data_IF_077967722591
#
_entry.id   IF_077967722591
#
_cell.length_a   1.000
_cell.length_b   1.000
_cell.length_c   1.000
_cell.angle_alpha   90.00
_cell.angle_beta   90.00
_cell.angle_gamma   90.00
#
_symmetry.space_group_name_H-M   'P 1'
#
loop_
_entity.id
_entity.type
_entity.pdbx_description
1 polymer ?
#
# COMPACT_ATOMS: atom_id res chain seq x y z
N UNK A 1 7.94 0.09 -0.81
CA UNK A 1 8.44 -1.25 -0.76
C UNK A 1 8.99 -1.47 0.37
N UNK A 2 9.57 -0.88 1.22
CA UNK A 2 10.55 -1.57 2.33
C UNK A 2 9.75 -1.75 3.68
N UNK A 3 8.77 -1.39 3.90
CA UNK A 3 7.54 -1.70 4.70
C UNK A 3 6.71 -2.84 4.18
N UNK A 4 6.69 -3.28 3.32
CA UNK A 4 5.94 -4.66 2.95
C UNK A 4 7.01 -6.09 2.93
N UNK A 5 6.05 -7.30 3.17
CA UNK A 5 6.68 -8.59 3.42
C UNK A 5 6.78 -9.04 2.14
N UNK A 6 8.08 -8.92 2.23
CA UNK A 6 8.77 -9.67 1.40
C UNK A 6 8.74 -11.65 1.40
N UNK A 7 7.38 -11.29 0.14
CA UNK A 7 6.55 -12.91 0.12
C UNK A 7 5.74 -12.94 -0.96
N UNK A 8 5.97 -14.13 -1.74
CA UNK A 8 5.24 -14.63 -2.72
C UNK A 8 3.59 -14.28 -2.43
N UNK A 9 3.33 -14.75 -0.72
CA UNK A 9 2.12 -14.25 -0.35
C UNK A 9 1.48 -13.39 0.19
N UNK A 10 2.32 -12.39 -0.23
CA UNK A 10 1.61 -11.06 -0.05
C UNK A 10 0.65 -10.67 -0.86
N UNK A 11 -0.29 -9.31 -0.77
CA UNK A 11 -1.67 -9.39 -1.45
C UNK A 11 -1.94 -7.13 -1.98
N UNK A 12 -1.61 -6.97 -3.01
CA UNK A 12 -1.86 -5.49 -3.45
C UNK A 12 -3.27 -6.06 -3.73
N UNK A 13 -4.54 -5.46 -3.51
CA UNK A 13 -5.87 -5.08 -4.64
C UNK A 13 -6.37 -4.17 -4.54
N UNK A 14 -6.61 -4.08 -5.59
CA UNK A 14 -6.95 -3.05 -6.19
C UNK A 14 -8.77 -2.86 -7.13
N UNK A 15 -8.80 -1.81 -7.92
CA UNK A 15 -10.17 -1.56 -8.83
C UNK A 15 -9.71 -3.25 -9.94
N UNK A 16 -8.54 -2.87 -10.42
CA UNK A 16 -8.17 -3.61 -11.38
C UNK A 16 -7.95 -5.53 -10.89
N UNK A 17 -7.85 -5.70 -9.75
CA UNK A 17 -8.18 -7.19 -9.12
C UNK A 17 -6.62 -7.57 -8.20
N UNK A 18 -6.13 -8.59 -7.93
CA UNK A 18 -4.90 -8.83 -7.08
C UNK A 18 -4.07 -8.65 -7.36
N UNK A 19 -2.68 -8.09 -6.91
CA UNK A 19 -1.53 -9.03 -7.17
C UNK A 19 -1.07 -9.35 -6.51
N UNK A 20 -0.13 -10.96 -6.22
CA UNK A 20 0.73 -11.76 -5.15
C UNK A 20 2.01 -11.14 -5.54
N UNK A 21 2.43 -11.82 -4.48
CA UNK A 21 4.12 -11.16 -4.14
C UNK A 21 4.50 -9.64 -4.08
N UNK A 22 5.56 -9.63 -3.42
CA UNK A 22 6.26 -8.55 -3.28
C UNK A 22 7.15 -8.30 -4.73
N UNK A 23 7.88 -9.34 -5.50
CA UNK A 23 8.47 -9.10 -6.46
C UNK A 23 7.41 -8.31 -8.03
N UNK A 24 6.24 -9.10 -7.62
CA UNK A 24 5.06 -8.21 -8.68
C UNK A 24 4.84 -7.06 -8.53
N UNK A 25 4.35 -6.57 -7.22
CA UNK A 25 3.90 -5.96 -6.76
C UNK A 25 4.92 -4.19 -6.86
N UNK A 26 6.05 -4.91 -6.77
CA UNK A 26 7.33 -3.41 -7.05
C UNK A 26 7.63 -3.32 -8.87
N UNK A 27 7.73 -4.63 -9.63
CA UNK A 27 7.63 -4.32 -11.16
C UNK A 27 5.99 -3.50 -11.31
N UNK A 28 5.68 -3.84 -10.74
CA UNK A 28 3.84 -3.34 -11.37
C UNK A 28 3.70 -1.72 -10.83
N UNK A 29 4.58 -1.61 -9.86
CA UNK A 29 4.48 -0.06 -9.60
C UNK A 29 5.82 0.64 -9.99
N UNK A 30 6.86 0.03 -11.06
CA UNK A 30 7.28 0.62 -11.41
C UNK A 30 7.22 0.60 -13.13
N UNK A 31 6.24 0.04 -13.26
CA UNK A 31 5.87 0.04 -14.74
C UNK A 31 4.46 1.16 -14.38
N UNK A 32 3.71 1.02 -13.50
CA UNK A 32 2.69 2.20 -13.66
C UNK A 32 3.37 3.73 -13.16
N UNK A 33 4.86 3.56 -12.79
CA UNK A 33 5.52 5.31 -11.94
C UNK A 33 6.33 5.04 -12.74
N UNK A 34 6.71 5.45 -13.79
CA UNK A 34 8.24 4.86 -14.76
C UNK A 34 9.03 6.46 -14.43
N UNK A 35 8.57 7.62 -13.50
CA UNK A 35 9.10 8.89 -14.08
C UNK A 35 9.16 9.52 -12.55
N UNK A 36 9.57 10.40 -12.24
CA UNK A 36 9.33 11.50 -11.55
C UNK A 36 8.24 12.19 -11.28
N UNK A 37 8.03 12.53 -12.45
CA UNK A 37 6.78 13.71 -12.53
C UNK A 37 5.43 12.38 -12.23
N UNK A 38 5.20 11.53 -13.05
CA UNK A 38 4.10 10.86 -12.72
C UNK A 38 3.89 10.44 -11.18
N UNK A 39 5.07 10.35 -10.37
CA UNK A 39 4.88 10.02 -8.94
C UNK A 39 4.25 11.10 -8.10
N UNK A 40 4.13 12.04 -8.19
CA UNK A 40 3.26 13.47 -7.73
C UNK A 40 3.63 13.58 -6.15
N UNK A 41 2.93 14.16 -5.33
CA UNK A 41 3.03 14.45 -3.49
C UNK A 41 1.85 13.78 -3.18
N UNK A 42 2.75 12.63 -2.09
CA UNK A 42 1.44 11.73 -1.38
C UNK A 42 1.66 11.90 0.28
N UNK A 43 0.48 12.34 0.33
CA UNK A 43 0.17 12.64 1.76
C UNK A 43 -0.78 11.67 2.14
N UNK A 44 -0.76 10.85 3.16
CA UNK A 44 -1.45 10.37 4.06
C UNK A 44 -2.06 10.39 5.19
N UNK A 45 -3.36 10.17 5.37
CA UNK A 45 -4.02 10.43 6.79
C UNK A 45 -4.71 9.34 7.38
N UNK A 46 -4.12 9.09 8.76
CA UNK A 46 -4.70 7.96 9.56
C UNK A 46 -6.02 8.14 10.10
N UNK A 47 -6.37 7.10 9.42
CA UNK A 47 -8.80 7.46 10.15
C UNK A 47 -8.73 6.25 11.28
N UNK A 48 -7.98 5.31 11.03
CA UNK A 48 -8.14 4.28 12.65
C UNK A 48 -7.00 3.08 12.28
N UNK A 49 -6.52 3.04 13.59
CA UNK A 49 -5.70 1.55 13.40
C UNK A 49 -6.31 0.85 15.02
N UNK A 50 -6.45 -0.58 14.90
CA UNK A 50 -7.24 -1.09 15.54
C UNK A 50 -5.95 -2.66 15.80
N UNK A 51 -5.87 -3.54 16.91
CA UNK A 51 -4.79 -4.13 17.15
C UNK A 51 -6.07 -5.11 16.90
N UNK A 52 -5.82 -6.75 16.06
CA UNK A 52 -6.33 -7.69 16.08
C UNK A 52 -5.84 -8.80 17.24
N UNK A 53 -4.44 -8.51 17.25
CA UNK A 53 -3.97 -9.96 17.97
C UNK A 53 -2.34 -9.08 18.19
N UNK A 54 -1.67 -9.58 18.81
CA UNK A 54 -0.25 -9.37 19.71
C UNK A 54 0.72 -9.08 18.36
N UNK A 55 0.36 -9.43 17.48
CA UNK A 55 0.84 -9.70 16.12
C UNK A 55 0.08 -9.42 14.83
N UNK A 56 -0.71 -8.95 15.16
CA UNK A 56 -1.74 -8.00 13.57
C UNK A 56 -2.82 -6.79 14.13
N UNK A 57 -2.63 -5.98 12.98
CA UNK A 57 -3.31 -4.76 13.12
C UNK A 57 -3.68 -4.33 11.01
N UNK A 58 -5.36 -3.76 12.06
CA UNK A 58 -5.63 -3.49 10.76
C UNK A 58 -5.62 -1.80 11.04
N UNK A 59 -5.28 -1.66 9.69
CA UNK A 59 -5.37 0.42 9.72
C UNK A 59 -6.39 0.35 8.62
N UNK A 60 -7.27 1.51 8.79
CA UNK A 60 -8.16 2.46 7.52
C UNK A 60 -7.29 3.73 7.57
N UNK A 61 -7.17 4.27 6.07
CA UNK A 61 -6.01 5.24 5.86
C UNK A 61 -7.01 6.16 4.56
N UNK A 62 -7.07 7.24 4.55
CA UNK A 62 -6.92 8.40 3.04
C UNK A 62 -5.65 8.47 2.68
N UNK A 63 -5.53 8.59 1.67
CA UNK A 63 -4.14 9.19 0.40
C UNK A 63 -4.94 9.60 -0.40
N UNK A 64 -3.88 11.25 -0.44
CA UNK A 64 -4.54 12.10 -1.83
C UNK A 64 -3.20 12.60 -2.10
N UNK A 65 -3.21 12.49 -3.54
CA UNK A 65 -2.05 12.44 -4.37
C UNK A 65 -2.28 13.87 -5.09
N UNK A 66 -1.32 14.67 -5.22
CA UNK A 66 -1.00 15.16 -5.53
C UNK A 66 -0.46 15.70 -7.10
N UNK A 67 -0.81 15.62 -8.34
CA UNK A 67 -0.18 15.76 -9.57
C UNK A 67 -0.38 16.41 -10.42
N UNK A 68 1.06 17.46 -10.78
CA UNK A 68 0.74 18.69 -11.76
C UNK A 68 0.25 18.43 -13.11
N UNK A 69 0.69 17.50 -13.63
CA UNK A 69 0.02 16.67 -14.88
C UNK A 69 -0.91 15.77 -15.13
N UNK A 70 -1.42 15.18 -13.97
CA UNK A 70 -2.67 14.25 -14.13
C UNK A 70 -3.62 14.67 -13.37
N UNK A 71 -3.96 15.29 -12.88
CA UNK A 71 -4.95 16.24 -11.96
C UNK A 71 -4.67 15.11 -10.41
N UNK A 72 -4.59 15.91 -9.68
CA UNK A 72 -5.44 15.23 -8.27
C UNK A 72 -5.78 13.85 -8.15
N UNK A 73 -5.61 12.81 -7.15
CA UNK A 73 -6.76 11.85 -6.87
C UNK A 73 -6.24 11.62 -5.30
N UNK A 74 -7.82 11.34 -4.97
CA UNK A 74 -7.51 10.43 -3.42
C UNK A 74 -8.33 9.31 -3.29
N UNK A 75 -8.57 9.11 -2.31
CA UNK A 75 -8.92 7.54 -1.72
C UNK A 75 -8.97 7.44 -0.35
N UNK A 76 -9.32 6.09 -0.15
CA UNK A 76 -9.38 5.09 1.30
C UNK A 76 -8.64 4.08 0.75
N UNK A 77 -7.81 3.60 1.44
CA UNK A 77 -7.04 2.53 1.52
C UNK A 77 -7.30 1.53 3.05
N UNK A 78 -7.02 0.28 2.84
CA UNK A 78 -6.86 -0.23 4.62
C UNK A 78 -5.45 -1.12 4.24
N UNK A 79 -4.81 -1.43 5.07
CA UNK A 79 -3.45 -2.09 5.16
C UNK A 79 -3.81 -3.37 6.53
N UNK A 80 -3.45 -4.70 6.38
CA UNK A 80 -3.40 -5.71 7.15
C UNK A 80 -1.65 -5.79 7.76
N UNK A 81 -1.62 -5.35 8.26
CA UNK A 81 -0.38 -5.51 9.34
C UNK A 81 -0.21 -6.93 10.39
N UNK A 82 1.07 -6.93 9.84
CA UNK A 82 1.71 -8.65 10.63
C UNK A 82 3.32 -8.32 11.54
N UNK A 83 3.26 -8.80 12.40
CA UNK A 83 4.28 -8.39 13.34
C UNK A 83 5.16 -10.07 12.85
N UNK A 84 6.53 -10.08 11.82
CA UNK A 84 7.49 -11.21 11.48
C UNK A 84 8.87 -11.05 11.73
N UNK A 85 9.14 -11.68 12.43
CA UNK A 85 10.44 -11.90 12.80
C UNK A 85 10.94 -10.46 13.40
N UNK A 86 9.82 -9.97 14.18
CA UNK A 86 9.87 -8.98 15.13
C UNK A 86 9.71 -7.68 14.50
N UNK A 87 9.37 -7.40 13.28
CA UNK A 87 9.11 -6.33 12.69
C UNK A 87 7.98 -6.23 12.17
N UNK A 88 6.90 -4.91 12.13
CA UNK A 88 5.70 -4.91 11.30
C UNK A 88 5.93 -4.45 9.93
N UNK A 89 5.04 -6.13 9.02
CA UNK A 89 5.03 -5.38 7.79
C UNK A 89 3.53 -5.57 7.08
N UNK A 90 3.59 -4.98 6.10
CA UNK A 90 1.81 -4.75 5.77
C UNK A 90 1.96 -6.17 4.84
N UNK A 91 1.18 -7.02 4.85
CA UNK A 91 0.81 -8.63 4.67
C UNK A 91 -0.18 -8.13 3.36
N UNK A 92 -1.25 -7.23 3.27
CA UNK A 92 -2.22 -7.19 2.89
C UNK A 92 -2.65 -5.08 2.71
N UNK A 93 -2.59 -4.96 1.17
CA UNK A 93 -2.51 -3.74 1.33
C UNK A 93 -3.74 -3.60 0.16
N UNK A 94 -5.13 -3.02 0.68
CA UNK A 94 -6.12 -2.98 -0.40
C UNK A 94 -6.51 -1.25 -0.63
N UNK A 95 -5.77 -0.59 -1.92
CA UNK A 95 -6.28 0.66 -2.42
C UNK A 95 -6.64 0.77 -3.61
N UNK A 96 -7.97 1.62 -3.68
CA UNK A 96 -9.24 1.50 -4.90
C UNK A 96 -9.39 2.59 -5.58
#
# INVERSE_FOLDING_TARGET
MAGYWRSDSLRFVSTQGITYGWQATLDRYRQRYPDAASRGTLRFEIVSTELLSDDSAFLVGRFFLTRPEKGDADGYFTLLWRKIDGAWVIVVDHTG
#
